data_IF_083575796756
#
_entry.id   IF_083575796756
#
_cell.length_a   1.000
_cell.length_b   1.000
_cell.length_c   1.000
_cell.angle_alpha   90.00
_cell.angle_beta   90.00
_cell.angle_gamma   90.00
#
_symmetry.space_group_name_H-M   'P 1'
#
loop_
_entity.id
_entity.type
_entity.pdbx_description
1 polymer ?
#
# COMPACT_ATOMS: atom_id res chain seq x y z
N UNK A 1 -30.81 36.19 46.26
CA UNK A 1 -31.44 35.56 45.80
C UNK A 1 -30.89 35.18 43.90
N UNK A 2 -31.37 36.46 43.69
CA UNK A 2 -31.50 36.14 42.00
C UNK A 2 -30.23 36.72 41.52
N UNK A 3 -29.02 37.19 42.07
CA UNK A 3 -28.05 37.06 41.83
C UNK A 3 -27.35 35.42 41.18
N UNK A 4 -27.14 34.72 42.76
CA UNK A 4 -27.14 33.25 42.71
C UNK A 4 -27.56 31.96 41.33
N UNK A 5 -29.15 32.69 41.22
CA UNK A 5 -29.77 32.15 40.43
C UNK A 5 -29.30 31.99 38.82
N UNK A 6 -28.75 33.23 38.30
CA UNK A 6 -28.33 33.38 37.63
C UNK A 6 -27.21 32.83 36.99
N UNK A 7 -26.15 32.56 38.17
CA UNK A 7 -24.81 32.09 38.01
C UNK A 7 -24.92 30.66 37.99
N UNK A 8 -25.70 29.44 38.88
CA UNK A 8 -26.66 28.46 38.53
C UNK A 8 -26.89 28.45 37.27
N UNK A 9 -27.75 29.17 36.51
CA UNK A 9 -28.09 28.83 35.89
C UNK A 9 -27.16 29.35 34.34
N UNK A 10 -26.08 29.95 34.55
CA UNK A 10 -24.54 30.00 33.75
C UNK A 10 -24.23 28.72 33.38
N UNK A 11 -24.06 28.47 34.66
CA UNK A 11 -22.79 27.05 34.74
C UNK A 11 -23.51 25.98 34.29
N UNK A 12 -25.11 25.68 34.52
CA UNK A 12 -26.01 25.09 34.06
C UNK A 12 -25.73 24.72 32.21
N UNK A 13 -26.16 26.14 31.63
CA UNK A 13 -25.87 26.37 30.17
C UNK A 13 -23.89 25.90 29.48
N UNK A 14 -22.74 26.29 30.73
CA UNK A 14 -21.67 25.90 30.25
C UNK A 14 -21.80 24.26 30.26
N UNK A 15 -22.03 23.83 31.16
CA UNK A 15 -22.45 22.05 31.10
C UNK A 15 -22.42 21.48 29.63
N UNK A 16 -24.15 22.29 29.54
CA UNK A 16 -24.71 21.39 28.85
C UNK A 16 -24.48 21.75 27.29
N UNK A 17 -23.46 23.16 27.00
CA UNK A 17 -22.66 23.39 26.28
C UNK A 17 -21.43 22.79 26.00
N UNK A 18 -20.68 22.02 27.04
CA UNK A 18 -19.75 21.39 27.24
C UNK A 18 -19.99 19.79 26.91
N UNK A 19 -21.07 19.52 26.98
CA UNK A 19 -22.11 17.60 26.67
C UNK A 19 -22.31 17.77 25.04
N UNK A 20 -22.71 18.67 24.58
CA UNK A 20 -23.30 18.93 23.41
C UNK A 20 -21.57 19.22 22.61
N UNK A 21 -20.70 19.58 22.54
CA UNK A 21 -19.49 19.55 22.14
C UNK A 21 -19.16 18.08 22.47
N UNK A 22 -18.84 17.18 23.10
CA UNK A 22 -18.73 15.95 23.32
C UNK A 22 -19.45 15.31 22.57
N UNK A 23 -20.72 14.91 22.69
CA UNK A 23 -21.63 14.31 21.89
C UNK A 23 -21.03 14.39 20.13
N UNK A 24 -20.78 15.94 19.88
CA UNK A 24 -20.47 15.81 18.79
C UNK A 24 -19.08 15.43 17.95
N UNK A 25 -18.13 15.38 19.04
CA UNK A 25 -16.93 15.05 18.76
C UNK A 25 -17.12 13.31 18.94
N UNK A 26 -18.02 12.43 19.53
CA UNK A 26 -18.56 11.40 19.58
C UNK A 26 -19.06 10.71 18.70
N UNK A 27 -20.30 11.29 17.88
CA UNK A 27 -20.61 11.24 17.01
C UNK A 27 -19.52 11.56 15.64
N UNK A 28 -18.51 12.27 15.30
CA UNK A 28 -17.90 12.24 14.01
C UNK A 28 -16.80 11.01 14.21
N UNK A 29 -16.38 10.72 15.89
CA UNK A 29 -15.41 9.84 16.10
C UNK A 29 -16.16 8.33 15.72
N UNK A 30 -17.27 8.01 15.98
CA UNK A 30 -18.64 6.86 15.57
C UNK A 30 -18.44 6.56 14.41
N UNK A 31 -18.64 7.73 13.43
CA UNK A 31 -18.72 7.50 11.91
C UNK A 31 -17.52 7.56 11.49
N UNK A 32 -16.41 8.03 11.64
CA UNK A 32 -14.99 7.68 11.43
C UNK A 32 -15.01 6.18 11.99
N UNK A 33 -15.07 5.38 12.96
CA UNK A 33 -14.69 3.85 13.38
C UNK A 33 -16.21 3.12 12.20
N UNK A 34 -17.08 3.93 12.11
CA UNK A 34 -17.96 2.69 11.52
C UNK A 34 -17.31 2.88 9.48
N UNK A 35 -17.07 3.93 9.50
CA UNK A 35 -16.48 3.82 7.64
C UNK A 35 -15.05 3.18 7.80
N UNK A 36 -14.34 2.85 8.82
CA UNK A 36 -13.37 2.09 8.56
C UNK A 36 -13.50 0.90 8.85
N UNK A 37 -14.61 0.62 9.51
CA UNK A 37 -14.96 -0.49 9.85
C UNK A 37 -15.59 -1.57 8.46
N UNK A 38 -16.23 -0.77 8.00
CA UNK A 38 -16.94 -1.01 6.56
C UNK A 38 -15.65 -1.29 5.38
N UNK A 39 -14.64 -0.20 5.72
CA UNK A 39 -13.55 -0.21 4.67
C UNK A 39 -12.66 -1.27 5.05
N UNK A 40 -12.22 -1.64 5.86
CA UNK A 40 -11.69 -3.00 6.45
C UNK A 40 -12.39 -4.14 6.01
N UNK A 41 -14.23 -4.64 5.56
CA UNK A 41 -15.08 -5.50 6.16
C UNK A 41 -14.95 -5.69 4.23
N UNK A 42 -14.52 -4.50 3.42
CA UNK A 42 -14.79 -4.20 1.89
C UNK A 42 -13.71 -4.83 1.21
N UNK A 43 -14.03 -6.52 0.97
CA UNK A 43 -13.07 -7.09 -0.21
C UNK A 43 -12.79 -5.72 -1.24
N UNK A 44 -10.98 -6.47 -1.63
CA UNK A 44 -10.32 -5.78 -2.52
C UNK A 44 -11.37 -6.32 -4.05
N UNK A 45 -11.61 -5.03 -4.62
CA UNK A 45 -12.32 -5.15 -6.26
C UNK A 45 -11.27 -5.14 -6.76
N UNK A 46 -10.96 -6.46 -7.55
CA UNK A 46 -10.17 -6.42 -8.55
C UNK A 46 -10.10 -6.09 -9.74
N UNK A 47 -10.00 -5.72 -11.19
CA UNK A 47 -10.91 -5.45 -12.23
C UNK A 47 -9.79 -5.34 -13.58
N UNK A 48 -10.27 -5.29 -14.62
CA UNK A 48 -9.47 -5.10 -15.58
C UNK A 48 -10.17 -3.44 -16.20
N UNK A 49 -8.97 -3.06 -16.56
CA UNK A 49 -9.50 -1.63 -17.45
C UNK A 49 -10.19 -2.07 -19.18
N UNK A 50 -10.75 -0.75 -19.44
CA UNK A 50 -11.19 -1.29 -20.99
C UNK A 50 -9.64 -1.64 -21.78
N UNK A 51 -8.71 -1.32 -21.80
CA UNK A 51 -7.45 -1.26 -22.36
C UNK A 51 -6.24 -2.54 -21.83
N UNK A 52 -7.32 -3.96 -20.95
CA UNK A 52 -6.65 -4.92 -20.79
C UNK A 52 -5.56 -5.00 -19.59
N UNK A 53 -5.77 -3.72 -18.71
CA UNK A 53 -4.92 -3.49 -17.32
C UNK A 53 -5.35 -3.93 -16.53
N UNK A 54 -4.61 -4.33 -15.31
CA UNK A 54 -5.42 -4.81 -13.83
C UNK A 54 -5.03 -3.69 -13.60
N UNK A 55 -6.35 -3.52 -12.26
CA UNK A 55 -5.96 -2.13 -11.66
C UNK A 55 -7.03 -2.86 -10.08
N UNK A 56 -6.92 -2.21 -9.07
CA UNK A 56 -7.06 -2.55 -7.79
C UNK A 56 -8.15 -1.54 -7.02
N UNK A 57 -9.58 -1.45 -6.52
CA UNK A 57 -10.02 -0.70 -5.91
C UNK A 57 -10.00 -0.95 -4.48
N UNK A 58 -9.84 -0.06 -3.53
CA UNK A 58 -9.59 -0.51 -1.83
C UNK A 58 -10.34 1.34 -1.58
N UNK A 59 -10.76 1.31 -0.19
CA UNK A 59 -11.00 1.85 0.41
C UNK A 59 -10.56 2.49 1.42
N UNK A 60 -10.19 4.12 1.64
CA UNK A 60 -9.20 4.59 2.72
C UNK A 60 -9.80 4.52 4.13
N UNK A 61 -8.40 4.39 5.02
CA UNK A 61 -8.95 4.04 6.44
C UNK A 61 -8.16 5.37 6.96
N UNK A 62 -9.00 5.93 7.88
CA UNK A 62 -8.87 6.71 8.44
C UNK A 62 -8.29 6.61 10.16
N UNK A 63 -6.65 6.23 9.96
CA UNK A 63 -6.54 5.95 11.13
C UNK A 63 -5.78 7.32 12.34
N UNK A 64 -5.64 7.08 13.75
CA UNK A 64 -4.76 7.94 14.10
C UNK A 64 -3.22 7.29 13.88
N UNK A 65 -2.60 8.43 14.77
CA UNK A 65 -1.36 7.90 14.74
C UNK A 65 -0.65 6.69 15.59
N UNK A 66 -1.57 6.23 16.77
CA UNK A 66 -1.73 5.32 17.82
C UNK A 66 -2.08 3.74 16.84
N UNK A 67 -3.18 3.99 16.31
CA UNK A 67 -3.98 2.90 15.66
C UNK A 67 -3.18 2.47 14.49
N UNK A 68 -2.14 3.10 13.93
CA UNK A 68 -1.52 3.18 12.74
C UNK A 68 -0.37 2.18 13.17
N UNK A 69 0.29 2.23 14.53
CA UNK A 69 1.54 1.64 14.85
C UNK A 69 0.66 0.54 15.50
N UNK A 70 -0.02 -0.11 15.67
CA UNK A 70 -0.79 -0.71 16.41
C UNK A 70 -0.94 -2.14 15.56
N UNK A 71 -2.22 -1.23 14.42
CA UNK A 71 -2.53 -2.04 12.83
C UNK A 71 -1.37 -2.72 12.05
N UNK A 72 -0.71 -2.00 12.14
CA UNK A 72 0.83 -1.88 10.88
C UNK A 72 2.10 -2.07 11.21
N UNK A 73 2.22 -3.06 12.15
CA UNK A 73 4.00 -2.89 12.68
C UNK A 73 4.87 -2.89 10.95
N UNK A 74 4.59 -3.75 10.58
CA UNK A 74 5.60 -3.91 9.08
C UNK A 74 6.22 -2.65 8.57
N UNK A 75 4.76 -1.87 8.23
CA UNK A 75 4.87 -0.72 7.55
C UNK A 75 5.47 1.07 8.32
N UNK A 76 4.86 0.36 10.00
CA UNK A 76 6.26 1.18 10.92
C UNK A 76 7.39 1.34 10.88
N UNK A 77 7.81 -0.26 10.60
CA UNK A 77 9.20 -0.30 10.78
C UNK A 77 9.57 -0.02 9.56
N UNK A 78 9.16 0.09 8.39
CA UNK A 78 9.68 0.75 6.96
C UNK A 78 9.56 2.32 7.04
N UNK A 79 8.49 3.14 7.84
CA UNK A 79 8.64 3.93 7.76
C UNK A 79 9.37 5.01 9.24
N UNK A 80 10.09 4.09 9.41
CA UNK A 80 11.83 4.40 10.68
C UNK A 80 12.72 4.55 9.94
N UNK A 81 12.40 2.73 9.07
CA UNK A 81 13.67 3.18 8.72
C UNK A 81 13.82 3.89 7.30
N UNK A 82 12.95 4.79 6.67
CA UNK A 82 12.94 5.51 5.97
C UNK A 82 13.46 7.27 6.61
N UNK A 83 13.59 7.21 7.87
CA UNK A 83 13.47 8.09 8.62
C UNK A 83 12.15 9.01 9.29
N UNK A 84 11.29 8.58 8.40
CA UNK A 84 9.90 9.49 8.34
C UNK A 84 9.17 9.51 9.79
N UNK A 85 7.99 10.64 10.46
CA UNK A 85 7.64 10.79 11.45
C UNK A 85 6.64 10.49 10.91
N UNK A 86 5.39 9.46 11.77
CA UNK A 86 3.95 9.00 11.58
C UNK A 86 3.01 10.13 11.67
N UNK A 87 3.38 11.30 12.62
CA UNK A 87 2.59 12.48 12.31
C UNK A 87 2.28 13.40 11.31
N UNK A 88 3.23 13.14 10.47
CA UNK A 88 3.25 13.64 8.99
C UNK A 88 2.58 12.98 7.65
N UNK A 89 2.80 11.26 7.88
CA UNK A 89 2.03 10.36 7.00
C UNK A 89 0.44 11.50 6.75
N UNK A 90 0.41 10.95 5.50
CA UNK A 90 -1.23 11.84 4.52
C UNK A 90 -1.74 10.82 4.06
N UNK A 91 -1.37 9.92 3.03
CA UNK A 91 -1.78 9.18 2.18
C UNK A 91 -1.30 8.37 1.34
N UNK A 92 -1.38 7.31 0.47
CA UNK A 92 -0.67 6.51 -0.64
C UNK A 92 -1.46 6.72 -2.11
N UNK A 93 -0.32 6.89 -3.15
CA UNK A 93 -0.59 6.92 -4.41
C UNK A 93 -0.32 5.69 -5.31
N UNK A 94 -0.76 5.42 -6.40
CA UNK A 94 -0.20 4.07 -7.49
C UNK A 94 1.28 4.78 -7.95
N UNK A 95 1.95 3.63 -8.35
CA UNK A 95 2.95 3.74 -9.37
C UNK A 95 3.35 2.72 -10.12
N UNK A 96 3.59 2.84 -11.11
CA UNK A 96 4.62 1.74 -12.52
C UNK A 96 5.86 1.83 -11.84
N UNK A 97 5.97 -0.10 -11.87
CA UNK A 97 7.04 -0.82 -11.64
C UNK A 97 8.10 -1.33 -12.79
N UNK A 98 8.76 -1.21 -13.31
CA UNK A 98 9.89 -2.63 -14.19
C UNK A 98 10.44 -3.01 -13.39
N UNK A 99 9.75 -4.30 -13.53
CA UNK A 99 10.98 -5.52 -12.59
C UNK A 99 11.99 -6.12 -13.69
N UNK A 100 13.52 -5.71 -13.54
CA UNK A 100 14.03 -6.27 -14.90
C UNK A 100 14.82 -7.49 -13.94
N UNK A 101 14.93 -8.73 -14.48
CA UNK A 101 15.43 -10.09 -14.20
C UNK A 101 16.37 -10.42 -14.84
N UNK A 102 17.77 -10.95 -14.09
CA UNK A 102 18.38 -12.10 -15.09
C UNK A 102 18.41 -13.04 -14.20
N UNK A 103 18.11 -14.01 -14.85
CA UNK A 103 18.12 -15.40 -14.06
C UNK A 103 19.56 -16.10 -14.40
N UNK A 104 19.80 -16.64 -13.49
CA UNK A 104 21.18 -17.81 -13.60
C UNK A 104 20.95 -19.11 -12.94
N UNK A 105 20.10 -19.99 -14.07
CA UNK A 105 19.43 -21.51 -13.44
C UNK A 105 20.10 -22.30 -14.28
N UNK A 106 20.43 -23.66 -13.59
CA UNK A 106 20.82 -24.63 -14.22
C UNK A 106 19.48 -25.64 -15.02
N UNK A 107 20.18 -25.21 -16.32
CA UNK A 107 19.19 -26.37 -17.06
C UNK A 107 19.04 -27.55 -16.74
N UNK A 108 18.41 -28.56 -16.89
CA UNK A 108 18.43 -29.73 -16.73
C UNK A 108 17.83 -30.58 -18.33
N UNK A 109 18.23 -31.34 -18.68
CA UNK A 109 18.09 -32.43 -19.90
C UNK A 109 16.72 -33.09 -18.90
N UNK A 110 15.80 -33.21 -19.82
CA UNK A 110 14.34 -34.19 -19.26
C UNK A 110 13.93 -35.02 -20.19
N UNK A 111 13.93 -36.06 -20.37
CA UNK A 111 13.71 -37.04 -21.30
C UNK A 111 12.59 -37.28 -21.46
N UNK A 112 11.44 -36.92 -22.84
CA UNK A 112 10.12 -37.07 -22.53
C UNK A 112 9.60 -38.08 -23.64
N UNK A 113 8.83 -39.27 -22.95
CA UNK A 113 8.20 -39.97 -24.68
C UNK A 113 7.44 -39.31 -24.91
N UNK A 114 7.07 -39.33 -26.22
CA UNK A 114 6.02 -38.78 -27.11
C UNK A 114 5.15 -40.08 -27.90
N UNK A 115 4.23 -40.33 -26.99
CA UNK A 115 3.71 -41.40 -27.67
C UNK A 115 3.14 -41.75 -28.82
N UNK A 116 2.84 -40.62 -29.24
CA UNK A 116 2.40 -40.51 -30.54
C UNK A 116 3.63 -40.30 -31.77
N UNK A 117 5.20 -40.16 -31.85
CA UNK A 117 5.68 -40.41 -32.36
C UNK A 117 6.81 -41.83 -32.43
N UNK A 118 6.51 -42.34 -30.88
CA UNK A 118 7.51 -43.67 -30.95
C UNK A 118 8.78 -43.29 -30.49
N UNK A 119 9.44 -42.00 -30.46
CA UNK A 119 10.34 -41.47 -30.07
C UNK A 119 10.42 -40.96 -28.71
N UNK A 120 11.65 -41.12 -27.86
CA UNK A 120 12.06 -40.41 -26.59
C UNK A 120 13.15 -38.81 -27.24
N UNK A 121 12.30 -37.84 -26.63
CA UNK A 121 12.57 -36.30 -27.34
C UNK A 121 13.68 -35.85 -25.85
N UNK A 122 14.22 -35.18 -26.08
CA UNK A 122 14.94 -34.48 -24.59
C UNK A 122 14.78 -33.24 -24.80
N UNK A 123 13.80 -32.66 -23.50
CA UNK A 123 13.62 -31.38 -23.26
C UNK A 123 14.61 -30.33 -23.01
N UNK A 124 15.04 -29.32 -22.20
CA UNK A 124 15.97 -28.70 -21.81
C UNK A 124 14.89 -28.24 -21.26
N UNK A 125 14.95 -28.27 -19.72
CA UNK A 125 13.59 -27.97 -18.96
C UNK A 125 14.55 -26.67 -17.65
N UNK A 126 14.27 -25.71 -17.42
CA UNK A 126 14.81 -25.36 -16.43
C UNK A 126 13.39 -24.63 -15.07
N UNK A 127 13.87 -24.81 -13.43
CA UNK A 127 13.27 -24.19 -12.93
C UNK A 127 13.86 -23.34 -11.52
N UNK A 128 13.39 -22.33 -11.71
CA UNK A 128 14.30 -21.12 -10.89
C UNK A 128 12.86 -20.34 -9.35
N UNK A 129 13.75 -20.80 -8.71
CA UNK A 129 12.80 -19.97 -7.57
C UNK A 129 13.36 -19.01 -6.41
N UNK A 130 13.64 -17.99 -6.42
CA UNK A 130 14.62 -16.85 -5.08
C UNK A 130 13.14 -16.55 -4.08
N UNK A 131 11.70 -17.19 -4.16
CA UNK A 131 11.10 -16.54 -3.28
C UNK A 131 9.74 -14.88 -3.62
N UNK A 132 10.98 -14.49 -4.41
CA UNK A 132 10.31 -13.33 -5.37
C UNK A 132 9.59 -13.51 -6.79
N UNK A 133 10.50 -14.56 -7.77
CA UNK A 133 10.29 -15.01 -8.25
C UNK A 133 9.72 -16.49 -9.20
N UNK A 134 9.13 -17.01 -9.54
CA UNK A 134 8.60 -18.38 -9.71
C UNK A 134 8.85 -18.31 -11.38
N UNK A 135 10.15 -19.11 -12.21
CA UNK A 135 10.01 -19.18 -13.37
C UNK A 135 10.62 -20.65 -13.89
N UNK A 136 9.48 -21.45 -14.46
CA UNK A 136 9.91 -22.48 -14.96
C UNK A 136 9.51 -23.18 -16.09
N UNK A 137 9.70 -23.71 -17.35
CA UNK A 137 9.57 -23.92 -18.74
C UNK A 137 10.64 -25.32 -19.33
N UNK A 138 10.63 -25.28 -20.41
CA UNK A 138 11.09 -26.53 -21.33
C UNK A 138 10.98 -25.59 -22.77
N UNK A 139 12.30 -25.61 -23.00
CA UNK A 139 12.51 -26.06 -24.68
C UNK A 139 12.61 -27.39 -25.47
N UNK A 140 11.27 -27.08 -26.19
CA UNK A 140 11.03 -28.56 -27.31
C UNK A 140 12.17 -28.88 -28.18
N UNK A 141 12.61 -29.44 -28.65
CA UNK A 141 13.26 -29.89 -30.22
C UNK A 141 13.03 -29.15 -31.28
N UNK A 142 11.83 -28.21 -31.36
CA UNK A 142 11.40 -27.21 -32.15
C UNK A 142 11.95 -26.39 -31.53
N UNK A 143 12.91 -26.18 -30.47
CA UNK A 143 13.65 -24.43 -29.96
C UNK A 143 12.16 -23.87 -29.33
N UNK A 144 11.17 -23.47 -29.64
CA UNK A 144 9.80 -23.35 -28.91
C UNK A 144 10.27 -23.03 -27.34
N UNK A 145 10.13 -22.17 -26.61
CA UNK A 145 9.75 -22.32 -25.16
C UNK A 145 8.52 -22.12 -24.66
N UNK A 146 8.74 -23.26 -23.86
CA UNK A 146 6.94 -23.29 -23.02
C UNK A 146 7.43 -22.65 -21.86
N UNK A 147 6.81 -22.06 -21.14
CA UNK A 147 6.97 -21.92 -19.82
C UNK A 147 6.27 -21.10 -19.16
N UNK A 148 6.41 -20.49 -17.77
CA UNK A 148 5.70 -19.91 -17.24
C UNK A 148 6.60 -18.73 -16.06
N UNK A 149 6.25 -17.70 -16.23
CA UNK A 149 6.74 -16.47 -15.18
C UNK A 149 5.93 -15.49 -14.19
N UNK A 150 6.21 -15.57 -13.05
CA UNK A 150 5.84 -15.22 -12.15
C UNK A 150 6.57 -13.91 -11.25
N UNK A 151 6.04 -13.09 -10.99
CA UNK A 151 6.80 -12.43 -10.13
C UNK A 151 5.74 -11.49 -9.00
N UNK A 152 6.46 -12.00 -7.74
CA UNK A 152 5.43 -11.46 -6.61
C UNK A 152 6.32 -10.15 -6.44
N UNK A 153 5.66 -8.69 -5.79
CA UNK A 153 5.73 -7.74 -5.81
C UNK A 153 4.94 -7.43 -4.53
N UNK A 154 5.69 -6.85 -3.68
CA UNK A 154 4.77 -5.80 -3.07
C UNK A 154 5.54 -4.41 -2.53
N UNK A 155 4.80 -3.42 -3.01
CA UNK A 155 5.19 -1.84 -3.10
C UNK A 155 4.83 -1.52 -2.06
N UNK A 156 5.13 -0.57 -1.04
CA UNK A 156 5.18 0.49 0.12
C UNK A 156 5.20 1.27 -0.83
N UNK A 157 4.03 2.52 -0.84
CA UNK A 157 4.03 3.41 -1.19
C UNK A 157 3.47 4.10 0.30
N UNK A 158 4.60 5.60 0.57
CA UNK A 158 3.98 6.69 1.99
C UNK A 158 4.53 8.20 1.22
N UNK A 159 2.92 8.48 0.94
CA UNK A 159 3.27 10.28 1.26
C UNK A 159 3.33 10.81 2.67
N UNK A 160 3.80 11.82 2.87
CA UNK A 160 3.94 12.29 3.65
C UNK A 160 4.67 13.77 3.64
N UNK A 161 4.21 14.68 4.52
CA UNK A 161 4.28 16.44 4.71
C UNK A 161 5.74 16.33 5.54
N UNK A 162 5.99 17.47 4.45
CA UNK A 162 7.28 18.57 4.30
C UNK A 162 7.06 19.53 5.24
N UNK A 163 7.15 19.85 6.52
CA UNK A 163 6.89 21.18 7.44
C UNK A 163 7.94 22.13 7.01
N UNK A 164 7.41 23.76 7.12
CA UNK A 164 8.66 24.68 7.10
C UNK A 164 9.69 24.58 7.75
N UNK A 165 10.72 24.77 7.88
CA UNK A 165 11.70 24.90 8.96
C UNK A 165 12.44 25.77 8.76
N UNK A 166 12.62 26.76 10.33
CA UNK A 166 13.53 28.08 10.57
C UNK A 166 13.59 28.12 12.04
N UNK A 167 15.21 28.38 11.74
CA UNK A 167 16.10 27.74 12.71
C UNK A 167 15.41 26.18 13.53
N UNK A 168 15.12 26.45 14.50
CA UNK A 168 14.64 25.06 15.34
C UNK A 168 12.60 24.65 15.40
N UNK A 169 12.41 25.62 14.81
CA UNK A 169 10.39 25.56 14.44
C UNK A 169 10.35 24.92 13.54
N UNK A 170 9.54 23.44 13.73
CA UNK A 170 8.52 23.71 12.28
C UNK A 170 7.17 23.95 12.77
N UNK A 171 6.78 24.30 11.09
CA UNK A 171 5.57 24.83 11.19
C UNK A 171 4.97 24.94 10.09
N UNK A 172 3.80 24.55 9.49
CA UNK A 172 3.02 24.58 8.15
C UNK A 172 3.66 23.35 7.28
N UNK A 173 3.24 23.34 6.25
CA UNK A 173 3.50 22.50 5.17
C UNK A 173 4.15 22.93 4.18
N UNK A 174 5.19 22.70 3.53
CA UNK A 174 6.14 22.94 2.87
C UNK A 174 5.58 22.39 1.25
N UNK A 175 5.57 21.09 1.84
CA UNK A 175 5.63 19.89 0.45
C UNK A 175 4.36 18.64 1.29
N UNK A 176 4.21 18.19 0.56
CA UNK A 176 4.12 16.42 0.14
C UNK A 176 4.81 15.53 -0.57
N UNK A 177 5.84 14.81 0.10
CA UNK A 177 6.69 13.81 -0.93
C UNK A 177 6.31 12.50 -0.33
N UNK A 178 6.81 11.73 -1.79
CA UNK A 178 5.83 10.79 -1.82
C UNK A 178 7.30 9.35 -1.91
N UNK A 179 7.36 8.28 -0.55
CA UNK A 179 8.39 7.27 -1.12
C UNK A 179 8.08 6.44 -1.60
N UNK A 180 8.28 5.42 -2.49
CA UNK A 180 8.02 4.25 -2.60
C UNK A 180 9.08 2.85 -2.80
N UNK A 181 8.71 2.16 -2.23
CA UNK A 181 9.77 0.94 -1.89
C UNK A 181 9.27 0.19 -2.27
N UNK A 182 9.80 -0.64 -3.23
CA UNK A 182 9.50 -2.43 -4.39
C UNK A 182 10.50 -3.26 -3.10
N UNK A 183 9.47 -4.35 -2.67
CA UNK A 183 10.52 -4.88 -1.68
C UNK A 183 11.11 -6.12 -2.50
N UNK A 184 10.72 -7.09 -3.60
CA UNK A 184 11.40 -7.34 -4.46
C UNK A 184 13.11 -6.88 -4.94
N UNK A 185 14.00 -7.51 -4.08
CA UNK A 185 15.55 -6.89 -4.86
C UNK A 185 15.52 -7.02 -6.68
N UNK A 186 14.97 -7.61 -7.60
CA UNK A 186 14.67 -7.86 -8.53
C UNK A 186 14.10 -6.49 -9.42
N UNK A 187 13.12 -5.63 -8.71
CA UNK A 187 12.43 -4.82 -8.74
C UNK A 187 12.86 -3.27 -8.93
N UNK A 188 12.82 -2.58 -10.37
CA UNK A 188 13.20 -1.47 -10.43
C UNK A 188 12.10 -0.44 -10.42
N UNK A 189 12.49 0.67 -9.76
CA UNK A 189 11.26 2.02 -10.21
C UNK A 189 11.68 2.83 -10.74
N UNK A 190 11.38 3.07 -12.27
CA UNK A 190 11.80 3.71 -12.72
C UNK A 190 11.31 5.07 -13.01
N UNK A 191 9.71 5.22 -12.30
CA UNK A 191 8.83 6.09 -12.49
C UNK A 191 8.45 6.54 -11.42
N UNK A 192 7.91 7.42 -10.49
CA UNK A 192 6.57 7.58 -9.63
C UNK A 192 6.21 9.47 -9.54
N UNK A 193 4.91 9.05 -9.77
CA UNK A 193 4.31 10.54 -9.55
C UNK A 193 3.27 10.23 -9.22
N UNK A 194 2.92 11.53 -8.09
CA UNK A 194 1.75 11.79 -7.31
C UNK A 194 1.11 13.08 -7.94
N UNK A 195 0.23 13.34 -8.10
CA UNK A 195 -0.81 14.68 -8.59
C UNK A 195 -2.08 14.78 -7.42
N UNK A 196 -1.76 15.28 -6.73
CA UNK A 196 -3.13 16.30 -5.64
C UNK A 196 -3.51 17.36 -6.70
N UNK A 197 -5.29 16.62 -6.77
CA UNK A 197 -6.09 17.67 -7.75
C UNK A 197 -6.91 18.55 -6.24
N UNK A 198 -6.44 19.64 -6.38
CA UNK A 198 -7.33 20.79 -5.44
C UNK A 198 -8.41 21.61 -6.07
N UNK A 199 -9.90 20.92 -5.90
CA UNK A 199 -10.97 21.27 -6.09
C UNK A 199 -11.40 22.63 -4.99
N UNK A 200 -11.29 24.31 -6.49
CA UNK A 200 -11.66 25.56 -5.65
C UNK A 200 -12.75 24.96 -5.09
#
# INVERSE_FOLDING_TARGET
MKRYLIVLLLAAVALAFGAIQRCSKLKEENKRLANNQTALMQEVKLYKTKDGKNAAKVVELSLKGKEFKQLNSYLKEEVERLGLKIKNLKSATSTITLTSLKIDTVIKDSIVFLPAKGIADTLKCFSYNDGWINASGCIGADNRFQGTFESNDTISIIAHRVPKRFLFFRWGCKAIEVEVVSHNPHTKINYAKMIEFVRK
#
